data_IF_688170058777
#
_entry.id   IF_688170058777
#
_cell.length_a   1.000
_cell.length_b   1.000
_cell.length_c   1.000
_cell.angle_alpha   90.00
_cell.angle_beta   90.00
_cell.angle_gamma   90.00
#
_symmetry.space_group_name_H-M   'P 1'
#
loop_
_entity.id
_entity.type
_entity.pdbx_description
1 polymer ?
#
# COMPACT_ATOMS: atom_id res chain seq x y z
N UNK A 1 -4.92 12.04 0.90
CA UNK A 1 -4.16 11.13 0.68
C UNK A 1 -3.84 11.32 -0.87
N UNK A 2 -2.44 11.09 -1.38
CA UNK A 2 -2.26 11.04 -2.41
C UNK A 2 -2.82 11.04 -3.62
N UNK A 3 -3.79 10.94 -4.94
CA UNK A 3 -3.94 10.81 -6.19
C UNK A 3 -3.21 9.38 -6.49
N UNK A 4 -4.16 8.66 -7.11
CA UNK A 4 -3.38 7.51 -7.77
C UNK A 4 -3.80 7.13 -9.21
N UNK A 5 -3.98 7.55 -10.24
CA UNK A 5 -3.75 7.55 -11.32
C UNK A 5 -3.26 6.85 -12.21
N UNK A 6 -2.05 7.30 -12.86
CA UNK A 6 -1.08 6.60 -13.75
C UNK A 6 0.00 6.73 -12.97
N UNK A 7 0.64 5.73 -12.73
CA UNK A 7 1.98 5.50 -12.23
C UNK A 7 2.51 4.61 -13.00
N UNK A 8 4.16 5.54 -14.06
CA UNK A 8 5.15 4.42 -15.22
C UNK A 8 6.27 4.53 -13.65
N UNK A 9 6.82 3.52 -13.29
CA UNK A 9 8.03 3.46 -12.15
C UNK A 9 9.08 2.25 -12.11
N UNK A 10 9.70 2.09 -11.82
CA UNK A 10 10.80 1.35 -11.64
C UNK A 10 10.16 -0.17 -10.81
N UNK A 11 10.18 -1.22 -10.65
CA UNK A 11 9.82 -2.15 -10.61
C UNK A 11 10.49 -3.04 -9.75
N UNK A 12 10.12 -3.31 -8.54
CA UNK A 12 11.07 -4.40 -7.94
C UNK A 12 10.62 -6.03 -7.63
N UNK A 13 11.64 -7.04 -7.82
CA UNK A 13 10.89 -8.59 -8.17
C UNK A 13 11.24 -8.93 -6.45
N UNK A 14 9.94 -9.21 -6.12
CA UNK A 14 10.17 -9.53 -4.31
C UNK A 14 9.63 -10.79 -4.14
N UNK A 15 10.42 -12.31 -4.42
CA UNK A 15 9.99 -13.64 -4.56
C UNK A 15 10.52 -14.11 -3.23
N UNK A 16 9.41 -13.47 -2.20
CA UNK A 16 9.23 -14.15 -0.79
C UNK A 16 7.98 -14.52 -0.57
N UNK A 17 7.34 -16.07 -0.17
CA UNK A 17 5.67 -15.85 0.09
C UNK A 17 5.86 -15.37 1.52
N UNK A 18 4.28 -15.69 1.58
CA UNK A 18 3.81 -15.30 2.98
C UNK A 18 4.53 -14.43 4.08
N UNK A 19 5.04 -13.19 3.63
CA UNK A 19 5.67 -12.06 4.23
C UNK A 19 4.39 -11.25 5.26
N UNK A 20 4.52 -11.80 6.33
CA UNK A 20 3.68 -11.27 7.11
C UNK A 20 3.88 -9.43 7.67
N UNK A 21 2.89 -8.97 8.51
CA UNK A 21 2.73 -7.64 8.56
C UNK A 21 3.82 -7.43 10.08
N UNK A 22 4.48 -8.71 10.62
CA UNK A 22 5.68 -8.14 11.73
C UNK A 22 7.14 -8.21 11.02
N UNK A 23 7.09 -8.98 10.14
CA UNK A 23 8.56 -9.01 8.89
C UNK A 23 8.14 -7.86 7.77
N UNK A 24 7.18 -7.09 7.64
CA UNK A 24 7.15 -5.71 7.25
C UNK A 24 7.46 -4.74 7.85
N UNK A 25 7.25 -4.55 8.98
CA UNK A 25 7.57 -3.93 9.97
C UNK A 25 7.45 -4.57 11.34
N UNK A 26 9.09 -4.85 11.78
CA UNK A 26 9.36 -5.24 12.94
C UNK A 26 8.74 -4.43 14.33
N UNK A 27 7.84 -5.64 14.76
CA UNK A 27 7.43 -4.78 16.58
C UNK A 27 7.95 -3.67 17.41
N UNK A 28 9.37 -3.96 17.17
CA UNK A 28 10.30 -3.56 17.79
C UNK A 28 10.73 -1.85 17.32
N UNK A 29 10.40 -1.63 16.11
CA UNK A 29 10.07 -0.12 15.28
C UNK A 29 8.59 0.64 15.56
N UNK A 30 7.83 -0.12 16.06
CA UNK A 30 6.54 0.37 16.17
C UNK A 30 6.28 1.55 17.53
N UNK A 31 7.64 1.28 18.46
CA UNK A 31 7.46 1.98 19.76
C UNK A 31 7.64 3.64 19.57
N UNK A 32 8.44 3.77 18.27
CA UNK A 32 9.07 4.92 17.85
C UNK A 32 7.61 5.81 17.51
N UNK A 33 7.46 7.08 17.67
CA UNK A 33 6.62 8.03 17.15
C UNK A 33 6.88 8.29 16.06
N UNK A 34 5.97 7.81 15.00
CA UNK A 34 5.85 8.06 13.36
C UNK A 34 5.84 9.56 12.80
N UNK A 35 6.63 9.97 12.62
CA UNK A 35 6.79 10.90 11.99
C UNK A 35 5.97 10.98 9.80
N UNK A 36 5.04 11.17 9.59
CA UNK A 36 4.41 11.37 8.32
C UNK A 36 5.70 11.17 6.99
N UNK A 37 5.93 10.35 6.13
CA UNK A 37 6.68 10.14 6.09
C UNK A 37 8.10 9.45 5.38
N UNK A 38 8.71 9.58 6.68
CA UNK A 38 10.15 9.05 7.10
C UNK A 38 10.08 8.02 8.09
N UNK A 39 9.45 7.70 8.85
CA UNK A 39 10.22 6.93 10.44
C UNK A 39 10.17 5.22 10.03
N UNK A 40 8.99 4.77 8.74
CA UNK A 40 8.97 3.77 9.20
C UNK A 40 9.40 2.74 7.55
N UNK A 41 10.26 3.84 7.10
CA UNK A 41 10.60 3.34 5.87
C UNK A 41 11.97 2.21 5.93
N UNK A 42 12.80 3.29 6.85
CA UNK A 42 14.04 2.18 7.23
C UNK A 42 14.16 0.99 7.75
N UNK A 43 12.70 0.91 8.36
CA UNK A 43 12.62 -0.62 9.04
C UNK A 43 11.62 -1.59 7.83
N UNK A 44 10.92 -0.95 7.10
CA UNK A 44 10.68 -1.65 6.18
C UNK A 44 11.53 -2.76 5.92
N UNK A 45 10.58 -3.87 5.85
CA UNK A 45 11.65 -5.62 5.51
C UNK A 45 13.11 -5.45 6.57
N UNK A 46 13.05 -5.02 7.72
CA UNK A 46 14.53 -4.94 8.18
C UNK A 46 14.93 -5.84 8.99
N UNK A 47 14.56 -6.84 8.88
CA UNK A 47 15.47 -8.65 9.22
C UNK A 47 15.59 -9.20 7.90
N UNK A 48 15.30 -8.68 6.95
CA UNK A 48 15.37 -9.54 5.56
C UNK A 48 16.54 -8.61 4.67
N UNK A 49 16.58 -7.15 5.06
CA UNK A 49 17.37 -6.47 4.17
C UNK A 49 18.78 -6.13 4.93
N UNK A 50 18.66 -6.25 6.04
CA UNK A 50 19.83 -6.13 6.43
C UNK A 50 20.16 -7.35 7.59
N UNK A 51 21.95 -7.70 8.08
CA UNK A 51 21.91 -8.64 9.29
C UNK A 51 21.95 -8.21 10.50
N UNK A 52 22.54 -9.16 11.20
CA UNK A 52 22.38 -9.39 12.76
C UNK A 52 23.24 -8.22 13.06
N UNK A 53 24.29 -7.71 12.23
CA UNK A 53 25.24 -6.22 12.69
C UNK A 53 24.77 -5.17 12.32
N UNK A 54 23.05 -4.88 11.65
CA UNK A 54 23.02 -3.55 10.95
C UNK A 54 23.32 -3.83 9.62
N UNK A 55 23.86 -4.42 9.05
CA UNK A 55 24.75 -3.90 7.51
C UNK A 55 23.81 -4.45 6.69
N UNK A 56 23.53 -3.92 5.52
CA UNK A 56 22.84 -4.17 4.40
C UNK A 56 23.19 -5.46 3.74
N UNK A 57 22.67 -6.45 3.69
CA UNK A 57 22.41 -7.46 2.60
C UNK A 57 22.70 -7.51 0.86
N UNK A 58 23.92 -7.90 0.83
CA UNK A 58 23.91 -7.66 -0.74
C UNK A 58 22.99 -8.33 -1.92
N UNK A 59 22.51 -9.37 -1.11
CA UNK A 59 21.78 -10.67 -1.81
C UNK A 59 20.48 -10.04 -2.03
N UNK A 60 20.09 -8.86 -0.94
CA UNK A 60 18.34 -8.93 -0.96
C UNK A 60 18.15 -7.74 -1.92
N UNK A 61 17.60 -7.99 -2.73
CA UNK A 61 16.69 -7.28 -4.12
C UNK A 61 16.66 -5.59 -3.38
N UNK A 62 16.21 -5.23 -2.38
CA UNK A 62 15.59 -3.82 -2.38
C UNK A 62 17.12 -3.30 -2.05
N UNK A 63 17.94 -3.59 -1.45
CA UNK A 63 19.30 -3.51 -1.44
C UNK A 63 20.34 -3.04 -2.49
N UNK A 64 19.37 -3.30 -3.52
CA UNK A 64 20.33 -3.01 -5.16
C UNK A 64 20.08 -1.83 -5.41
N UNK A 65 21.32 -0.80 -5.79
CA UNK A 65 20.85 0.41 -6.05
C UNK A 65 20.25 0.59 -7.40
N UNK A 66 19.91 -0.34 -8.21
CA UNK A 66 19.06 -0.35 -9.22
C UNK A 66 17.04 0.00 -9.25
N UNK A 67 17.30 -0.84 -7.72
CA UNK A 67 15.65 -0.84 -7.48
C UNK A 67 15.71 0.57 -5.91
N UNK A 68 16.25 1.39 -5.92
CA UNK A 68 16.79 2.33 -5.13
C UNK A 68 15.36 3.43 -5.19
N UNK A 69 15.07 3.65 -6.15
CA UNK A 69 13.83 3.89 -6.71
C UNK A 69 12.50 3.53 -6.97
N UNK A 70 12.07 2.54 -6.47
CA UNK A 70 11.31 1.67 -7.16
C UNK A 70 9.88 2.04 -6.55
N UNK A 71 8.72 2.10 -7.46
CA UNK A 71 7.76 2.45 -6.54
C UNK A 71 6.91 1.37 -6.91
N UNK A 72 6.93 0.54 -7.12
CA UNK A 72 6.41 -0.61 -7.81
C UNK A 72 6.72 -2.19 -7.06
N UNK A 73 6.57 -3.03 -6.13
CA UNK A 73 7.24 -4.42 -5.77
C UNK A 73 6.29 -5.17 -6.32
N UNK A 74 6.93 -5.91 -6.88
CA UNK A 74 5.89 -7.23 -7.57
C UNK A 74 6.09 -8.85 -6.37
N UNK A 75 5.26 -8.64 -5.68
CA UNK A 75 5.93 -9.47 -4.02
C UNK A 75 5.13 -11.19 -4.55
N UNK A 76 5.34 -12.05 -4.31
CA UNK A 76 5.11 -13.28 -3.71
C UNK A 76 3.38 -13.45 -3.23
N UNK A 77 2.67 -14.69 -3.13
CA UNK A 77 1.67 -14.85 -2.61
C UNK A 77 1.34 -14.18 -0.80
N UNK A 78 0.38 -14.17 -0.88
CA UNK A 78 0.16 -14.08 1.10
C UNK A 78 0.92 -12.79 1.59
N UNK A 79 1.59 -11.63 0.88
CA UNK A 79 2.21 -10.56 1.30
C UNK A 79 1.06 -9.96 2.84
N UNK A 80 1.59 -9.21 3.45
CA UNK A 80 1.19 -8.27 4.24
C UNK A 80 0.23 -9.55 5.50
N UNK A 81 0.13 -11.20 4.94
CA UNK A 81 -0.79 -11.72 6.00
C UNK A 81 -0.32 -11.78 7.63
N UNK A 82 -1.11 -12.31 8.20
CA UNK A 82 -1.03 -12.22 9.61
C UNK A 82 -2.06 -11.28 10.66
N UNK A 83 -1.11 -10.64 11.95
CA UNK A 83 -1.97 -9.97 12.63
C UNK A 83 -2.15 -8.58 11.45
N UNK A 84 -3.70 -7.79 11.86
CA UNK A 84 -4.23 -6.30 11.33
C UNK A 84 -2.96 -5.38 12.22
N UNK A 85 -1.73 -5.01 11.44
CA UNK A 85 -1.25 -3.64 11.16
C UNK A 85 -1.32 -2.49 10.79
N UNK A 86 -2.11 -1.60 10.85
CA UNK A 86 -1.79 -0.28 9.89
C UNK A 86 -0.64 0.20 9.78
N UNK A 87 0.66 -0.20 10.57
CA UNK A 87 1.62 0.24 10.33
C UNK A 87 2.77 -0.43 9.55
N UNK A 88 2.51 -1.85 8.88
CA UNK A 88 3.28 -2.09 7.81
C UNK A 88 2.66 -1.73 6.53
N UNK A 89 1.40 -0.88 6.31
CA UNK A 89 0.91 0.12 4.91
C UNK A 89 1.93 1.45 5.60
N UNK A 90 2.17 2.00 6.20
CA UNK A 90 2.47 2.85 6.90
C UNK A 90 4.48 2.79 6.57
N UNK A 91 4.57 1.23 6.89
CA UNK A 91 6.67 1.09 6.19
C UNK A 91 6.29 1.14 5.07
N UNK A 92 5.36 0.86 4.01
CA UNK A 92 5.57 0.10 2.59
C UNK A 92 5.19 1.63 2.20
N UNK A 93 4.90 2.56 2.72
CA UNK A 93 4.43 3.81 1.58
C UNK A 93 5.79 4.55 2.56
N UNK A 94 6.16 4.99 3.85
CA UNK A 94 7.56 5.39 4.28
C UNK A 94 8.73 5.13 3.42
N UNK A 95 8.77 3.75 2.78
CA UNK A 95 9.82 3.22 2.00
C UNK A 95 9.85 3.83 0.48
N UNK A 96 8.56 4.12 0.06
CA UNK A 96 7.84 5.08 -0.99
C UNK A 96 7.54 4.38 -1.88
N UNK A 97 7.48 3.14 -1.74
CA UNK A 97 6.47 2.16 -2.34
C UNK A 97 4.77 2.80 -2.89
N UNK A 98 4.14 2.51 -4.02
CA UNK A 98 2.86 3.19 -4.37
C UNK A 98 2.01 1.80 -4.44
N UNK A 99 2.59 1.07 -5.44
CA UNK A 99 1.69 -0.39 -5.66
C UNK A 99 2.37 -1.21 -5.41
N UNK A 100 1.91 -2.13 -4.84
CA UNK A 100 1.87 -3.93 -5.22
C UNK A 100 1.41 -4.60 -5.88
N UNK A 101 1.96 -5.81 -6.19
CA UNK A 101 1.48 -6.41 -7.25
C UNK A 101 1.81 -8.05 -7.04
N UNK A 102 0.75 -9.10 -6.76
CA UNK A 102 0.95 -9.72 -6.50
C UNK A 102 -0.23 -11.03 -6.53
N UNK A 103 -0.18 -12.44 -5.93
CA UNK A 103 -1.22 -13.44 -6.37
C UNK A 103 -2.28 -13.40 -5.23
N UNK A 104 -1.82 -12.89 -3.87
CA UNK A 104 -2.78 -12.96 -3.08
C UNK A 104 -2.24 -11.63 -1.69
N UNK A 105 -2.60 -11.28 -1.00
CA UNK A 105 -2.43 -10.01 -0.26
C UNK A 105 -3.18 -10.61 1.19
N UNK A 106 -2.61 -10.06 2.23
CA UNK A 106 -3.45 -10.23 3.91
C UNK A 106 -4.90 -9.66 3.50
N UNK A 107 -6.00 -9.68 3.72
CA UNK A 107 -7.08 -8.71 3.79
C UNK A 107 -7.36 -7.73 3.96
N UNK A 108 -6.74 -7.76 5.48
CA UNK A 108 -6.67 -6.37 6.21
C UNK A 108 -6.02 -5.17 5.98
N UNK A 109 -4.77 -6.48 5.45
CA UNK A 109 -3.28 -4.90 4.74
C UNK A 109 -3.70 -4.75 3.58
N UNK A 110 -4.39 -5.27 2.53
CA UNK A 110 -4.42 -4.75 1.35
C UNK A 110 -5.80 -3.29 1.54
N UNK A 111 -6.73 -4.03 2.51
CA UNK A 111 -7.84 -2.39 3.08
C UNK A 111 -6.51 -1.25 3.45
N UNK A 112 -5.64 -1.80 4.79
CA UNK A 112 -4.55 -0.37 4.99
C UNK A 112 -4.31 -0.32 3.91
N UNK A 113 -3.21 -0.95 3.17
CA UNK A 113 -2.64 0.03 1.77
C UNK A 113 -3.97 0.85 1.12
N UNK A 114 -5.21 0.64 0.58
CA UNK A 114 -5.72 1.19 -0.11
C UNK A 114 -5.97 2.46 0.86
N UNK A 115 -5.96 2.95 2.22
CA UNK A 115 -6.79 3.71 2.75
C UNK A 115 -5.69 4.37 3.24
N UNK A 116 -4.04 4.17 3.04
CA UNK A 116 -2.90 4.55 2.99
C UNK A 116 -2.12 4.76 1.17
N UNK A 117 -3.38 4.90 0.46
CA UNK A 117 -2.90 5.44 -0.99
C UNK A 117 -2.08 4.43 -1.73
N UNK A 118 -1.67 3.75 -1.55
CA UNK A 118 -1.27 2.02 -1.97
C UNK A 118 -1.67 1.24 -2.73
N UNK A 119 -1.95 0.80 -4.21
CA UNK A 119 -2.78 -0.18 -4.52
C UNK A 119 -2.15 -0.97 -4.77
N UNK A 120 -3.28 -1.88 -4.32
CA UNK A 120 -2.77 -3.36 -4.12
C UNK A 120 -3.54 -4.62 -5.08
N UNK A 121 -2.94 -4.77 -6.16
CA UNK A 121 -3.31 -5.18 -7.57
C UNK A 121 -2.93 -6.84 -7.33
N UNK A 122 -3.92 -7.29 -7.09
CA UNK A 122 -4.05 -9.08 -7.60
C UNK A 122 -3.77 -9.05 -8.94
N UNK A 123 -3.58 -10.57 -9.17
CA UNK A 123 -2.97 -11.09 -10.79
C UNK A 123 -2.71 -12.45 -10.41
N UNK A 124 -3.10 -13.07 -11.81
CA UNK A 124 -3.10 -14.52 -11.43
C UNK A 124 -1.44 -15.32 -11.36
N UNK A 125 -1.24 -15.86 -10.35
CA UNK A 125 0.31 -16.30 -10.50
C UNK A 125 1.07 -16.55 -11.23
N UNK A 126 0.61 -17.34 -12.61
CA UNK A 126 1.42 -17.32 -13.82
C UNK A 126 1.54 -16.32 -14.35
N UNK A 127 0.86 -14.96 -14.28
CA UNK A 127 1.33 -13.61 -14.66
C UNK A 127 2.55 -13.01 -13.60
N UNK A 128 2.29 -12.98 -12.40
CA UNK A 128 3.03 -12.73 -11.61
C UNK A 128 4.19 -13.23 -11.52
N UNK A 129 4.75 -14.45 -12.40
CA UNK A 129 6.10 -15.77 -12.44
C UNK A 129 6.72 -14.97 -13.41
N UNK A 130 6.00 -14.68 -14.91
CA UNK A 130 6.52 -13.91 -15.92
C UNK A 130 6.90 -12.56 -15.59
N UNK A 131 6.33 -11.86 -14.69
CA UNK A 131 6.46 -9.98 -14.60
C UNK A 131 8.13 -10.47 -13.85
N UNK A 132 7.99 -11.48 -13.00
CA UNK A 132 9.17 -11.97 -12.10
C UNK A 132 10.68 -11.85 -12.78
N UNK A 133 10.43 -12.83 -13.63
CA UNK A 133 11.20 -13.43 -14.99
C UNK A 133 11.89 -12.10 -15.81
N UNK A 134 10.67 -11.32 -16.20
CA UNK A 134 11.15 -9.94 -17.09
C UNK A 134 11.60 -9.21 -16.72
N UNK A 135 11.66 -9.29 -15.57
CA UNK A 135 12.31 -7.90 -13.94
C UNK A 135 13.75 -8.31 -13.55
N UNK A 136 13.58 -9.97 -13.57
CA UNK A 136 15.35 -10.14 -13.65
C UNK A 136 15.86 -10.19 -14.77
N UNK A 137 16.10 -10.39 -16.20
CA UNK A 137 15.81 -10.19 -17.07
C UNK A 137 16.42 -8.67 -17.46
N UNK A 138 16.15 -7.62 -16.95
CA UNK A 138 16.10 -6.38 -17.01
C UNK A 138 15.44 -5.92 -15.87
N UNK A 139 16.89 -5.83 -14.98
CA UNK A 139 16.75 -5.34 -13.94
C UNK A 139 16.41 -3.25 -13.90
N UNK A 140 16.06 -2.63 -13.13
CA UNK A 140 15.59 -1.67 -13.16
C UNK A 140 14.21 -1.42 -14.30
N UNK A 141 13.81 -2.17 -15.00
CA UNK A 141 12.70 -1.98 -15.73
C UNK A 141 11.47 -1.71 -15.49
N UNK A 142 10.80 -0.65 -15.88
CA UNK A 142 9.84 -0.34 -15.73
C UNK A 142 8.49 -0.83 -15.59
N UNK A 143 7.03 -0.36 -14.81
CA UNK A 143 5.59 -0.97 -15.10
C UNK A 143 5.33 -0.04 -15.46
N UNK A 144 4.03 0.57 -15.93
CA UNK A 144 3.20 1.37 -15.82
C UNK A 144 1.81 0.64 -15.32
N UNK A 145 1.05 1.12 -14.36
CA UNK A 145 -0.27 0.85 -13.51
C UNK A 145 -1.02 2.08 -14.43
N UNK A 146 -2.17 1.86 -14.83
CA UNK A 146 -3.23 3.07 -15.51
C UNK A 146 -4.33 2.29 -14.28
N UNK A 147 -5.03 2.75 -13.32
CA UNK A 147 -6.23 2.59 -12.32
C UNK A 147 -7.48 2.96 -13.00
N UNK A 148 -7.67 4.30 -13.35
CA UNK A 148 -8.66 4.57 -14.23
C UNK A 148 -9.25 3.41 -15.46
N UNK A 149 -7.90 2.99 -16.08
CA UNK A 149 -8.50 1.65 -17.04
C UNK A 149 -8.22 0.30 -16.84
N UNK A 150 -7.83 0.13 -15.26
CA UNK A 150 -7.72 -0.70 -14.51
C UNK A 150 -6.87 -1.90 -15.70
N UNK A 151 -5.46 -1.16 -15.99
CA UNK A 151 -4.45 -1.68 -16.29
C UNK A 151 -3.00 -1.50 -15.94
N UNK A 152 -2.16 -3.00 -16.32
CA UNK A 152 -1.20 -3.09 -15.89
C UNK A 152 -0.12 -3.16 -16.83
N UNK A 153 0.89 -2.35 -17.73
CA UNK A 153 1.62 -2.90 -18.57
C UNK A 153 2.90 -3.93 -17.96
N UNK A 154 3.17 -4.78 -18.61
CA UNK A 154 4.41 -5.23 -18.11
C UNK A 154 5.75 -4.30 -18.70
N UNK A 155 7.10 -4.99 -18.23
CA UNK A 155 8.14 -4.74 -19.17
C UNK A 155 8.39 -4.65 -21.08
N UNK A 156 7.89 -5.41 -20.92
CA UNK A 156 7.75 -6.14 -22.58
C UNK A 156 6.24 -5.89 -23.19
N UNK A 157 5.51 -4.52 -22.63
CA UNK A 157 4.40 -4.28 -23.22
C UNK A 157 3.09 -4.65 -23.27
N UNK A 158 3.07 -5.99 -22.79
CA UNK A 158 1.53 -6.56 -22.81
C UNK A 158 1.45 -5.62 -21.56
N UNK A 159 -0.34 -5.40 -22.05
CA UNK A 159 -1.13 -5.24 -21.14
C UNK A 159 -2.15 -6.32 -20.12
N UNK A 160 -2.15 -6.48 -19.12
CA UNK A 160 -2.59 -7.21 -18.11
C UNK A 160 -4.40 -6.62 -17.38
N UNK A 161 -5.35 -6.74 -17.38
CA UNK A 161 -6.49 -6.30 -16.73
C UNK A 161 -6.09 -6.96 -15.39
N UNK A 162 -6.66 -6.09 -13.97
CA UNK A 162 -6.88 -6.53 -12.71
C UNK A 162 -8.44 -5.71 -12.37
N UNK A 163 -8.63 -6.34 -11.30
CA UNK A 163 -9.83 -6.30 -11.21
C UNK A 163 -10.15 -5.08 -9.67
N UNK A 164 -10.24 -4.14 -8.99
CA UNK A 164 -10.90 -3.38 -8.06
C UNK A 164 -12.15 -2.75 -7.78
N UNK A 165 -12.75 -3.04 -6.77
CA UNK A 165 -14.04 -2.67 -6.61
C UNK A 165 -14.19 -0.99 -6.48
N UNK A 166 -15.39 -0.45 -7.19
CA UNK A 166 -15.38 0.89 -7.68
C UNK A 166 -15.30 1.97 -6.51
N UNK A 167 -15.53 1.36 -5.21
CA UNK A 167 -15.22 2.25 -4.47
C UNK A 167 -14.05 2.63 -3.71
N UNK A 168 -13.20 1.53 -3.94
CA UNK A 168 -11.94 1.53 -3.90
C UNK A 168 -10.87 2.22 -4.90
N UNK A 169 -11.48 2.28 -6.16
CA UNK A 169 -10.77 3.02 -7.14
C UNK A 169 -11.06 4.21 -7.02
N UNK A 170 -12.32 4.77 -6.75
CA UNK A 170 -12.61 6.29 -6.54
C UNK A 170 -11.97 6.82 -5.44
N UNK A 171 -11.90 6.54 -4.43
CA UNK A 171 -11.21 6.26 -3.67
C UNK A 171 -9.38 6.37 -3.57
N UNK A 172 -8.93 6.17 -4.46
CA UNK A 172 -7.51 6.02 -5.12
C UNK A 172 -7.55 7.45 -5.83
N UNK A 173 -8.13 7.09 -7.01
CA UNK A 173 -7.99 8.27 -7.81
C UNK A 173 -8.24 9.67 -7.67
N UNK A 174 -9.23 9.75 -6.56
CA UNK A 174 -9.19 10.96 -5.92
C UNK A 174 -8.01 11.49 -4.60
N UNK A 175 -7.83 10.40 -4.17
CA UNK A 175 -6.55 10.67 -3.14
C UNK A 175 -7.55 10.94 -1.51
N UNK A 176 -8.87 10.51 -1.24
CA UNK A 176 -9.47 10.80 -0.36
C UNK A 176 -9.55 10.01 0.55
N UNK A 177 -9.97 9.96 2.17
CA UNK A 177 -10.09 8.94 2.83
C UNK A 177 -11.29 8.91 3.24
N UNK A 178 -11.34 7.83 4.76
CA UNK A 178 -13.11 7.85 5.08
C UNK A 178 -13.43 8.67 5.55
N UNK A 179 -12.26 9.86 6.19
CA UNK A 179 -12.99 10.81 6.97
C UNK A 179 -13.62 11.84 5.74
N UNK A 180 -12.83 12.08 4.67
CA UNK A 180 -13.41 13.05 3.47
C UNK A 180 -14.17 12.49 2.86
N UNK A 181 -14.72 11.22 2.85
CA UNK A 181 -16.16 10.71 2.35
C UNK A 181 -17.18 10.75 3.25
N UNK A 182 -16.89 11.24 4.48
CA UNK A 182 -17.98 11.17 5.32
C UNK A 182 -18.01 12.33 5.31
N UNK A 183 -17.05 13.35 5.28
CA UNK A 183 -17.31 14.94 5.24
C UNK A 183 -17.98 15.52 4.27
N UNK A 184 -18.50 14.74 2.91
CA UNK A 184 -19.17 14.98 1.69
C UNK A 184 -20.63 14.67 1.93
N UNK A 185 -21.11 14.85 3.45
CA UNK A 185 -22.44 14.18 3.93
C UNK A 185 -22.46 14.96 5.13
N UNK A 186 -21.59 16.45 5.01
CA UNK A 186 -21.94 16.76 6.14
C UNK A 186 -22.77 17.75 6.85
N UNK A 187 -23.60 18.60 5.65
CA UNK A 187 -25.16 18.84 5.75
C UNK A 187 -25.99 18.00 6.18
N UNK A 188 -26.07 16.84 5.75
CA UNK A 188 -26.95 15.71 6.17
C UNK A 188 -26.77 15.38 7.46
N UNK A 189 -25.37 15.26 8.03
CA UNK A 189 -24.77 15.03 9.85
C UNK A 189 -25.20 15.96 10.69
N UNK A 190 -25.19 17.32 10.28
CA UNK A 190 -25.49 18.92 11.15
C UNK A 190 -26.95 18.93 10.96
N UNK A 191 -28.09 18.56 9.73
CA UNK A 191 -29.15 18.90 10.20
C UNK A 191 -29.61 17.57 11.21
N UNK A 192 -29.08 16.37 11.10
CA UNK A 192 -29.42 15.27 11.94
C UNK A 192 -29.41 15.46 13.49
N UNK A 193 -28.25 16.15 13.68
CA UNK A 193 -27.49 16.31 15.20
C UNK A 193 -28.05 17.85 15.52
N UNK A 194 -29.10 18.41 14.67
CA UNK A 194 -29.92 19.71 15.00
C UNK A 194 -30.95 18.98 15.30
N UNK A 195 -31.92 18.17 14.56
CA UNK A 195 -33.17 17.30 15.12
C UNK A 195 -32.85 16.39 16.31
N UNK A 196 -32.16 15.77 16.45
CA UNK A 196 -31.17 15.08 17.42
C UNK A 196 -31.53 16.12 18.84
N UNK A 197 -30.29 16.74 19.16
CA UNK A 197 -30.80 17.93 19.89
C UNK A 197 -32.14 18.66 20.48
N UNK A 198 -32.66 18.96 19.59
CA UNK A 198 -33.85 19.35 19.58
C UNK A 198 -34.96 18.27 20.36
N UNK A 199 -34.67 16.93 20.05
CA UNK A 199 -35.62 15.73 20.50
C UNK A 199 -35.17 15.58 21.78
N UNK A 200 -34.06 14.83 22.07
CA UNK A 200 -33.05 14.31 23.09
C UNK A 200 -32.13 15.97 24.08
N UNK A 201 -32.53 16.60 24.35
CA UNK A 201 -31.77 17.69 25.21
C UNK A 201 -30.81 17.43 25.84
N UNK A 202 -31.24 16.16 26.90
CA UNK A 202 -30.58 15.26 27.65
C UNK A 202 -29.18 14.63 26.86
N UNK A 203 -29.38 14.45 26.09
CA UNK A 203 -27.85 13.68 25.90
C UNK A 203 -26.69 14.57 25.59
N UNK A 204 -25.74 14.70 26.31
CA UNK A 204 -24.59 15.18 25.97
C UNK A 204 -24.20 15.60 24.35
N UNK A 205 -23.78 16.73 23.91
CA UNK A 205 -23.23 16.79 22.90
C UNK A 205 -21.73 17.10 23.29
N UNK A 206 -20.77 15.62 22.32
CA UNK A 206 -19.75 16.11 22.09
C UNK A 206 -18.93 17.93 22.02
N UNK A 207 -18.35 18.25 22.68
CA UNK A 207 -18.14 19.68 22.86
C UNK A 207 -16.96 19.31 21.37
N UNK A 208 -16.88 20.18 20.64
CA UNK A 208 -15.89 20.78 19.22
C UNK A 208 -15.40 21.42 19.90
N UNK A 209 -13.92 20.89 20.20
CA UNK A 209 -12.58 21.99 20.89
C UNK A 209 -12.14 22.16 19.17
#
# INVERSE_FOLDING_TARGET
MQPFTVLTAVAAPLQIASIDTGMILPGRYMRRHRRPGHDYGEAFLYDLRFDETGQPRADFVLNDPVYRNAKILVTDRDFGCGSSREGAAFAVMDFGLRALVGPSFGEIFQVNCIQNGILAITLAETIVQDLWRQLRERPGAEMTIDLPNQSLIAPDRRAHAFEISPLRKDRLVRGIDDIDVTLEYRDAIENFEAKRRAAMPWLPTAQRE
#
